data_IF_416234331435
#
_entry.id   IF_416234331435
#
_cell.length_a   1.000
_cell.length_b   1.000
_cell.length_c   1.000
_cell.angle_alpha   90.00
_cell.angle_beta   90.00
_cell.angle_gamma   90.00
#
_symmetry.space_group_name_H-M   'P 1'
#
loop_
_entity.id
_entity.type
_entity.pdbx_description
1 polymer ?
#
# COMPACT_ATOMS: atom_id res chain seq x y z
N UNK A 1 22.38 -17.52 91.93
CA UNK A 1 21.68 -16.82 91.55
C UNK A 1 22.11 -15.74 90.31
N UNK A 2 21.80 -16.38 89.45
CA UNK A 2 22.10 -15.23 87.89
C UNK A 2 21.60 -15.87 86.91
N UNK A 3 20.34 -15.54 86.17
CA UNK A 3 19.76 -15.65 85.25
C UNK A 3 20.25 -14.75 84.08
N UNK A 4 20.75 -15.25 83.34
CA UNK A 4 21.12 -14.75 81.88
C UNK A 4 20.10 -15.36 81.18
N UNK A 5 19.09 -14.18 80.40
CA UNK A 5 18.42 -14.06 79.19
C UNK A 5 19.47 -13.40 78.06
N UNK A 6 19.36 -15.01 76.92
CA UNK A 6 20.05 -14.33 76.04
C UNK A 6 18.81 -14.43 74.92
N UNK A 7 18.52 -12.67 74.58
CA UNK A 7 18.11 -12.39 73.41
C UNK A 7 18.15 -12.29 71.76
N UNK A 8 17.47 -13.71 70.92
CA UNK A 8 17.56 -13.90 69.89
C UNK A 8 16.58 -13.06 68.95
N UNK A 9 17.72 -12.35 68.23
CA UNK A 9 17.22 -11.09 67.03
C UNK A 9 16.84 -12.52 65.68
N UNK A 10 15.57 -12.47 65.46
CA UNK A 10 15.18 -12.89 63.89
C UNK A 10 15.92 -11.83 62.76
N UNK A 11 17.19 -12.71 61.71
CA UNK A 11 17.23 -11.87 60.83
C UNK A 11 15.83 -11.51 59.89
N UNK A 12 15.46 -11.48 58.79
CA UNK A 12 14.85 -10.54 57.97
C UNK A 12 15.53 -11.09 56.82
N UNK A 13 15.77 -12.35 56.05
CA UNK A 13 16.06 -11.91 54.83
C UNK A 13 14.90 -11.79 53.99
N UNK A 14 15.13 -10.69 53.23
CA UNK A 14 14.43 -10.11 52.16
C UNK A 14 14.55 -10.06 50.52
N UNK A 15 14.39 -11.68 50.43
CA UNK A 15 14.29 -11.79 48.99
C UNK A 15 13.70 -11.17 47.88
N UNK A 16 14.54 -10.17 47.31
CA UNK A 16 13.91 -9.53 46.20
C UNK A 16 13.95 -10.21 45.08
N UNK A 17 12.32 -10.53 44.84
CA UNK A 17 11.74 -11.42 43.70
C UNK A 17 12.47 -10.07 42.19
N UNK A 18 12.52 -9.75 42.16
CA UNK A 18 13.51 -8.91 40.00
C UNK A 18 12.47 -9.79 39.11
N UNK A 19 11.30 -9.12 38.85
CA UNK A 19 10.70 -9.69 37.98
C UNK A 19 11.30 -9.17 36.86
N UNK A 20 11.95 -9.94 35.41
CA UNK A 20 11.90 -9.54 34.20
C UNK A 20 10.73 -8.96 33.30
N UNK A 21 10.65 -7.59 33.33
CA UNK A 21 9.91 -6.92 32.56
C UNK A 21 10.48 -6.68 30.78
N UNK A 22 11.15 -7.45 30.25
CA UNK A 22 11.57 -7.17 29.30
C UNK A 22 11.05 -8.30 28.11
N UNK A 23 9.76 -8.28 27.39
CA UNK A 23 9.07 -9.02 25.89
C UNK A 23 8.52 -8.32 25.28
N UNK A 24 7.93 -7.16 25.78
CA UNK A 24 6.51 -6.54 25.03
C UNK A 24 6.84 -5.07 23.98
N UNK A 25 8.37 -5.40 23.65
CA UNK A 25 8.93 -4.26 23.07
C UNK A 25 8.87 -4.24 21.30
N UNK A 26 9.26 -5.63 21.13
CA UNK A 26 9.62 -6.01 19.72
C UNK A 26 8.31 -6.58 18.84
N UNK A 27 7.36 -6.53 18.85
CA UNK A 27 6.49 -6.92 18.18
C UNK A 27 6.45 -5.31 17.94
N UNK A 28 5.76 -4.40 18.21
CA UNK A 28 5.71 -2.93 18.09
C UNK A 28 6.25 -2.44 16.81
N UNK A 29 8.04 -2.61 17.14
CA UNK A 29 8.75 -2.10 16.25
C UNK A 29 8.96 -2.65 14.92
N UNK A 30 8.51 -3.82 15.12
CA UNK A 30 8.18 -4.81 13.61
C UNK A 30 7.59 -4.46 12.51
N UNK A 31 5.75 -4.26 13.10
CA UNK A 31 4.77 -3.43 12.50
C UNK A 31 5.22 -2.11 11.79
N UNK A 32 6.04 -1.42 12.28
CA UNK A 32 5.72 -0.12 12.38
C UNK A 32 7.06 0.22 10.64
N UNK A 33 8.07 -0.99 10.67
CA UNK A 33 8.90 -0.98 9.82
C UNK A 33 8.18 -1.60 8.14
N UNK A 34 6.98 -2.14 8.62
CA UNK A 34 6.86 -2.82 7.56
C UNK A 34 5.62 -2.08 6.61
N UNK A 35 5.45 -0.47 7.35
CA UNK A 35 4.47 0.13 6.43
C UNK A 35 3.05 -0.12 6.59
N UNK A 36 1.93 0.27 5.55
CA UNK A 36 0.89 -0.42 5.78
C UNK A 36 -0.13 0.91 6.61
N UNK A 37 -1.25 0.04 6.80
CA UNK A 37 -2.18 0.81 7.95
C UNK A 37 -2.38 0.10 9.20
N UNK A 38 -2.72 0.55 9.77
CA UNK A 38 -2.71 -0.17 11.20
C UNK A 38 -3.53 -1.14 11.73
N UNK A 39 -3.46 -2.44 11.61
CA UNK A 39 -4.83 -3.82 11.60
C UNK A 39 -5.50 -3.48 12.61
N UNK A 40 -6.93 -3.60 13.00
CA UNK A 40 -7.85 -3.99 13.36
C UNK A 40 -7.30 -4.89 14.58
N UNK A 41 -7.88 -5.03 15.48
CA UNK A 41 -7.48 -5.98 16.80
C UNK A 41 -8.25 -7.30 16.60
N UNK A 42 -8.92 -8.10 15.33
CA UNK A 42 -9.07 -9.35 14.12
C UNK A 42 -9.80 -8.65 13.10
N UNK A 43 -9.52 -9.91 12.43
CA UNK A 43 -9.97 -10.08 10.93
C UNK A 43 -11.76 -9.89 11.08
N UNK A 44 -12.31 -10.42 12.08
CA UNK A 44 -13.60 -10.09 12.36
C UNK A 44 -14.46 -9.18 12.85
N UNK A 45 -13.51 -7.09 12.47
CA UNK A 45 -13.77 -6.32 12.75
C UNK A 45 -13.80 -5.70 11.77
N UNK A 46 -13.68 -6.17 10.54
CA UNK A 46 -14.03 -6.35 8.73
C UNK A 46 -14.88 -6.56 8.43
N UNK A 47 -15.75 -5.52 7.48
CA UNK A 47 -16.79 -5.81 6.66
C UNK A 47 -17.21 -7.45 6.32
N UNK A 48 -16.27 -7.61 5.44
CA UNK A 48 -15.59 -9.09 4.96
C UNK A 48 -14.56 -9.62 5.68
N UNK A 49 -14.55 -11.20 6.03
CA UNK A 49 -13.88 -11.70 6.79
C UNK A 49 -13.75 -13.04 6.25
N UNK A 50 -12.69 -14.10 6.40
CA UNK A 50 -12.88 -15.08 6.47
C UNK A 50 -11.72 -15.63 7.13
N UNK A 51 -11.67 -16.93 7.96
CA UNK A 51 -10.84 -17.37 8.71
C UNK A 51 -10.62 -18.99 7.86
N UNK A 52 -8.94 -19.29 7.75
CA UNK A 52 -8.08 -20.67 6.64
C UNK A 52 -7.38 -21.35 8.05
N UNK A 53 -7.12 -22.48 8.09
CA UNK A 53 -5.73 -22.88 8.45
C UNK A 53 -4.69 -22.26 8.46
N UNK A 54 -3.87 -21.62 9.39
CA UNK A 54 -2.68 -20.72 9.03
C UNK A 54 -3.16 -19.35 8.97
N UNK A 55 -4.26 -18.75 8.97
CA UNK A 55 -4.56 -17.33 8.99
C UNK A 55 -5.93 -16.61 9.11
N UNK A 56 -5.94 -15.29 9.17
CA UNK A 56 -7.82 -14.85 9.17
C UNK A 56 -7.28 -13.56 7.98
N UNK A 57 -8.13 -13.51 7.43
CA UNK A 57 -8.43 -12.57 6.59
C UNK A 57 -9.67 -11.32 6.95
N UNK A 58 -8.97 -9.91 6.54
CA UNK A 58 -10.07 -9.23 6.75
C UNK A 58 -10.15 -8.40 5.61
N UNK A 59 -11.60 -7.75 5.21
CA UNK A 59 -11.47 -6.44 4.12
C UNK A 59 -12.50 -5.59 4.11
N UNK A 60 -12.35 -4.64 3.31
CA UNK A 60 -13.33 -3.38 3.71
C UNK A 60 -12.85 -2.64 2.15
N UNK A 61 -14.12 -2.49 1.36
CA UNK A 61 -14.61 -1.36 0.43
C UNK A 61 -14.00 -0.19 1.10
N UNK A 62 -13.45 0.91 1.06
CA UNK A 62 -13.90 2.07 1.23
C UNK A 62 -14.90 3.03 0.71
N UNK A 63 -15.25 3.14 0.95
CA UNK A 63 -16.53 4.64 0.42
C UNK A 63 -15.39 5.94 0.30
N UNK A 64 -16.04 6.78 -0.65
CA UNK A 64 -15.50 7.73 -1.55
C UNK A 64 -14.94 8.79 -0.25
N UNK A 65 -15.62 8.93 1.07
CA UNK A 65 -15.49 9.93 2.12
C UNK A 65 -14.57 9.16 2.80
N UNK A 66 -14.57 7.81 2.85
CA UNK A 66 -13.46 7.48 3.42
C UNK A 66 -11.92 7.62 3.05
N UNK A 67 -12.09 7.13 1.72
CA UNK A 67 -10.81 7.46 0.58
C UNK A 67 -10.25 8.80 0.79
N UNK A 68 -11.22 9.79 0.76
CA UNK A 68 -11.12 11.33 0.79
C UNK A 68 -10.26 12.23 2.27
N UNK A 69 -10.32 11.04 3.24
CA UNK A 69 -10.35 11.03 4.16
C UNK A 69 -8.92 10.52 4.98
N UNK A 70 -8.62 9.45 4.21
CA UNK A 70 -7.56 8.82 4.35
C UNK A 70 -6.37 9.10 3.94
N UNK A 71 -6.63 9.65 2.18
CA UNK A 71 -5.83 9.69 1.51
C UNK A 71 -5.27 11.64 0.95
N UNK A 72 -4.88 11.94 1.34
CA UNK A 72 -4.44 13.71 0.87
C UNK A 72 -4.51 13.83 -0.71
N UNK A 73 -4.29 12.56 -1.90
CA UNK A 73 -4.57 12.71 -2.83
C UNK A 73 -5.75 12.41 -2.91
N UNK A 74 -6.79 12.43 -4.31
CA UNK A 74 -8.24 11.97 -4.08
C UNK A 74 -8.01 11.24 -5.43
N UNK A 75 -7.82 9.71 -4.95
CA UNK A 75 -7.72 8.62 -5.54
C UNK A 75 -9.12 8.15 -5.94
N UNK A 76 -10.30 8.93 -5.60
CA UNK A 76 -11.53 8.33 -6.06
C UNK A 76 -11.90 8.70 -7.92
N UNK A 77 -10.75 9.98 -7.84
CA UNK A 77 -10.73 10.17 -9.70
C UNK A 77 -10.19 8.64 -10.16
N UNK A 78 -9.99 8.26 -9.85
CA UNK A 78 -8.87 6.54 -10.72
C UNK A 78 -9.45 5.44 -10.26
N UNK A 79 -9.13 5.17 -9.12
CA UNK A 79 -9.37 3.97 -8.38
C UNK A 79 -11.00 3.67 -7.44
N UNK A 80 -11.22 2.46 -7.60
CA UNK A 80 -11.76 1.77 -5.54
C UNK A 80 -10.42 1.21 -5.03
N UNK A 81 -10.95 2.08 -3.70
CA UNK A 81 -9.62 1.33 -2.83
C UNK A 81 -10.23 0.27 -1.68
N UNK A 82 -9.59 -0.28 -1.53
CA UNK A 82 -10.19 -2.08 -0.53
C UNK A 82 -8.59 -1.93 0.34
N UNK A 83 -9.33 -1.81 1.79
CA UNK A 83 -7.87 -2.01 2.84
C UNK A 83 -8.41 -3.28 3.31
N UNK A 84 -7.55 -4.38 3.44
CA UNK A 84 -7.01 -5.32 3.41
C UNK A 84 -6.04 -5.46 4.41
N UNK A 85 -6.52 -6.86 5.84
CA UNK A 85 -5.55 -6.92 6.90
C UNK A 85 -5.20 -8.83 7.00
N UNK A 86 -4.15 -8.82 7.27
CA UNK A 86 -4.36 -10.49 7.15
C UNK A 86 -3.13 -10.84 8.57
N UNK A 87 -4.29 -11.60 9.26
CA UNK A 87 -3.65 -12.15 10.41
C UNK A 87 -3.02 -13.53 10.57
N UNK A 88 -1.80 -14.21 11.01
CA UNK A 88 -0.88 -15.09 10.63
C UNK A 88 -1.62 -15.64 12.11
N UNK A 89 -1.47 -17.02 11.92
CA UNK A 89 -1.48 -18.19 13.34
C UNK A 89 -0.33 -18.13 13.62
N UNK A 90 0.03 -18.08 15.19
CA UNK A 90 1.11 -18.41 15.54
C UNK A 90 1.99 -19.58 14.65
N UNK A 91 3.22 -19.34 14.80
CA UNK A 91 4.10 -19.71 14.23
C UNK A 91 3.91 -20.41 12.45
N UNK A 92 3.23 -19.82 11.77
CA UNK A 92 2.54 -19.76 10.89
C UNK A 92 2.71 -19.03 9.66
N UNK A 93 3.60 -18.59 9.50
CA UNK A 93 4.16 -17.24 8.30
C UNK A 93 3.13 -17.26 7.14
N UNK A 94 3.21 -15.91 6.67
CA UNK A 94 2.32 -16.39 5.26
C UNK A 94 3.00 -15.20 4.39
N UNK A 95 3.01 -15.65 2.99
CA UNK A 95 4.06 -14.74 2.46
C UNK A 95 2.82 -14.16 1.50
N UNK A 96 3.19 -12.43 1.61
CA UNK A 96 1.95 -11.41 1.31
C UNK A 96 2.48 -10.64 0.03
N UNK A 97 1.54 -11.10 -1.19
CA UNK A 97 1.79 -9.83 -2.39
C UNK A 97 0.60 -9.26 -2.96
N UNK A 98 0.62 -8.03 -3.16
CA UNK A 98 -0.35 -7.30 -3.40
C UNK A 98 -1.14 -7.97 -4.86
N UNK A 99 -0.26 -8.94 -5.65
CA UNK A 99 0.01 -9.44 -6.75
C UNK A 99 -1.52 -10.51 -6.49
N UNK A 100 -1.10 -11.25 -5.31
CA UNK A 100 -1.80 -12.28 -5.21
C UNK A 100 -4.26 -12.36 -5.22
N UNK A 101 -4.08 -10.54 -4.98
CA UNK A 101 -5.10 -10.40 -4.96
C UNK A 101 -5.85 -10.01 -5.95
N UNK A 102 -7.08 -9.73 -6.58
CA UNK A 102 -8.03 -9.42 -7.73
C UNK A 102 -9.57 -8.91 -7.11
N UNK A 103 -9.54 -7.93 -7.55
CA UNK A 103 -11.13 -7.58 -7.44
C UNK A 103 -12.15 -7.77 -8.77
N UNK A 104 -13.16 -8.39 -8.33
CA UNK A 104 -14.20 -9.07 -9.27
C UNK A 104 -15.28 -8.04 -8.95
N UNK A 105 -15.75 -7.48 -10.31
CA UNK A 105 -17.04 -6.60 -10.56
C UNK A 105 -18.23 -7.81 -10.95
N UNK A 106 -19.10 -7.57 -10.53
CA UNK A 106 -20.55 -8.23 -10.69
C UNK A 106 -20.96 -7.80 -12.61
N UNK A 107 -20.68 -9.09 -13.08
CA UNK A 107 -21.52 -8.49 -14.84
C UNK A 107 -20.21 -8.09 -15.42
N UNK A 108 -18.97 -8.38 -15.22
CA UNK A 108 -17.81 -7.94 -15.45
C UNK A 108 -16.84 -9.81 -15.84
N UNK A 109 -16.39 -10.04 -17.32
CA UNK A 109 -16.00 -10.90 -17.17
C UNK A 109 -14.83 -11.59 -16.64
N UNK A 110 -13.67 -10.68 -16.17
CA UNK A 110 -12.71 -10.88 -15.80
C UNK A 110 -12.11 -9.87 -14.73
N UNK A 111 -11.35 -10.31 -13.27
CA UNK A 111 -11.22 -9.53 -12.46
C UNK A 111 -10.00 -8.89 -12.27
N UNK A 112 -10.21 -7.72 -12.07
CA UNK A 112 -9.12 -6.54 -11.86
C UNK A 112 -7.75 -7.04 -10.62
N UNK A 113 -6.62 -6.47 -11.32
CA UNK A 113 -5.41 -6.69 -10.47
C UNK A 113 -5.22 -5.26 -9.84
N UNK A 114 -4.73 -5.56 -8.92
CA UNK A 114 -4.54 -4.20 -8.21
C UNK A 114 -3.29 -3.34 -8.68
N UNK A 115 -2.82 -2.14 -8.88
CA UNK A 115 -2.06 -1.24 -9.51
C UNK A 115 -1.14 -0.68 -8.24
N UNK A 116 0.09 -0.81 -8.64
CA UNK A 116 1.28 -0.24 -7.84
C UNK A 116 1.04 1.77 -7.48
N UNK A 117 1.96 1.71 -6.27
CA UNK A 117 1.69 3.28 -5.63
C UNK A 117 2.14 4.04 -7.25
N UNK A 118 3.23 3.82 -7.98
CA UNK A 118 3.52 4.21 -9.25
C UNK A 118 2.34 4.71 -10.06
N UNK A 119 1.93 3.76 -10.52
CA UNK A 119 0.58 3.65 -11.56
C UNK A 119 0.08 4.67 -11.45
N UNK A 120 -0.57 4.09 -10.14
CA UNK A 120 -1.77 5.40 -9.44
C UNK A 120 -1.44 6.89 -9.44
N UNK A 121 -0.12 6.67 -8.85
CA UNK A 121 0.19 8.24 -8.64
C UNK A 121 0.48 8.87 -10.24
N UNK A 122 0.43 8.68 -11.35
CA UNK A 122 0.90 8.64 -12.54
C UNK A 122 -0.17 8.94 -12.97
N UNK A 123 -1.60 8.20 -13.01
CA UNK A 123 -2.72 8.37 -13.05
C UNK A 123 -3.21 9.54 -12.35
N UNK A 124 -3.49 10.05 -11.65
CA UNK A 124 -3.81 11.14 -10.46
C UNK A 124 -3.15 12.36 -11.18
N UNK A 125 -1.96 12.21 -11.23
CA UNK A 125 -0.96 13.42 -12.11
C UNK A 125 -2.16 14.08 -13.23
N UNK A 126 -1.92 12.84 -14.13
CA UNK A 126 -2.55 13.04 -16.06
C UNK A 126 -4.02 13.85 -15.62
N UNK A 127 -4.80 13.18 -14.61
CA UNK A 127 -6.32 14.14 -13.99
C UNK A 127 -5.84 15.22 -13.50
N UNK A 128 -5.36 15.53 -12.61
CA UNK A 128 -4.77 17.20 -12.51
C UNK A 128 -4.35 18.17 -13.67
N UNK A 129 -3.80 17.49 -14.55
CA UNK A 129 -3.74 18.33 -16.05
C UNK A 129 -5.07 18.32 -16.81
N UNK A 130 -5.54 17.40 -16.72
CA UNK A 130 -6.73 17.50 -17.72
C UNK A 130 -7.96 18.08 -17.81
N UNK A 131 -7.97 18.28 -15.87
CA UNK A 131 -9.04 19.66 -15.43
C UNK A 131 -9.03 20.63 -15.21
N UNK A 132 -7.55 21.42 -15.37
CA UNK A 132 -7.16 22.80 -15.53
C UNK A 132 -7.26 23.34 -17.04
N UNK A 133 -8.51 23.31 -17.76
CA UNK A 133 -9.37 23.81 -18.77
C UNK A 133 -8.63 24.06 -20.16
N UNK A 134 -9.52 23.61 -21.05
CA UNK A 134 -9.82 23.53 -22.47
C UNK A 134 -8.06 23.24 -23.32
N UNK A 135 -7.50 22.83 -22.78
CA UNK A 135 -6.15 22.23 -23.83
C UNK A 135 -6.26 21.36 -24.16
N UNK A 136 -6.20 21.98 -25.89
CA UNK A 136 -5.98 20.94 -27.05
C UNK A 136 -5.54 19.93 -26.84
N UNK A 137 -5.71 18.90 -27.14
CA UNK A 137 -4.80 17.69 -27.03
C UNK A 137 -3.80 17.54 -28.23
N UNK A 138 -2.62 18.01 -27.74
CA UNK A 138 -1.26 18.40 -28.21
C UNK A 138 -0.59 16.93 -27.30
N UNK A 139 -0.64 15.49 -27.99
CA UNK A 139 -0.03 14.25 -27.31
C UNK A 139 1.73 14.76 -27.25
N UNK A 140 2.34 15.34 -25.87
CA UNK A 140 3.29 15.21 -25.61
C UNK A 140 3.97 13.98 -25.05
N UNK A 141 3.87 12.99 -26.07
CA UNK A 141 4.30 11.60 -25.98
C UNK A 141 5.73 11.61 -25.39
N UNK A 142 6.75 11.42 -24.48
CA UNK A 142 7.69 10.99 -23.52
C UNK A 142 7.75 10.10 -24.39
N UNK A 143 8.46 9.63 -25.65
CA UNK A 143 9.39 8.39 -26.00
C UNK A 143 10.88 8.36 -25.06
N UNK A 144 10.87 7.24 -25.16
CA UNK A 144 12.04 7.02 -24.21
C UNK A 144 12.41 5.89 -25.33
N UNK A 145 13.41 6.51 -26.45
CA UNK A 145 14.35 5.96 -27.35
C UNK A 145 14.86 5.89 -27.33
N UNK A 146 15.76 4.47 -27.11
CA UNK A 146 16.77 4.43 -26.73
C UNK A 146 17.10 3.54 -28.45
N UNK A 147 18.48 4.40 -28.85
CA UNK A 147 18.35 4.00 -30.47
C UNK A 147 20.45 3.71 -30.42
N UNK A 148 20.87 2.70 -31.43
CA UNK A 148 22.27 2.15 -31.68
C UNK A 148 22.69 3.78 -32.54
N UNK A 149 22.88 4.29 -32.83
CA UNK A 149 24.07 4.68 -34.12
C UNK A 149 25.43 4.71 -34.16
N UNK A 150 25.26 4.55 -35.31
CA UNK A 150 27.47 4.11 -35.40
C UNK A 150 28.01 5.43 -36.07
N UNK A 151 29.08 5.94 -35.15
CA UNK A 151 29.78 6.90 -35.20
C UNK A 151 30.26 7.34 -36.33
N UNK A 152 30.23 8.03 -37.08
CA UNK A 152 31.00 8.71 -38.80
C UNK A 152 32.40 8.71 -38.28
N UNK A 153 32.99 8.78 -37.13
CA UNK A 153 34.27 9.07 -36.99
C UNK A 153 34.90 7.95 -36.30
N UNK A 154 34.42 7.48 -35.79
CA UNK A 154 34.67 6.17 -34.70
C UNK A 154 34.98 5.19 -35.29
N UNK A 155 33.18 4.94 -36.19
CA UNK A 155 32.83 3.57 -36.92
C UNK A 155 32.44 2.55 -35.62
N UNK A 156 32.31 3.25 -34.62
CA UNK A 156 31.76 2.10 -33.48
C UNK A 156 30.24 2.42 -33.22
N UNK A 157 29.54 1.32 -32.64
CA UNK A 157 28.12 1.90 -32.25
C UNK A 157 28.21 2.51 -30.90
N UNK A 158 27.93 3.75 -31.14
CA UNK A 158 27.36 4.56 -29.76
C UNK A 158 25.68 4.13 -29.29
N UNK A 159 25.65 4.03 -28.56
CA UNK A 159 24.34 3.93 -27.65
C UNK A 159 23.64 5.01 -27.16
N UNK A 160 22.74 5.47 -27.54
CA UNK A 160 22.13 7.15 -27.57
C UNK A 160 20.74 7.10 -26.91
N UNK A 161 21.15 7.22 -25.07
CA UNK A 161 19.59 7.94 -24.77
C UNK A 161 19.31 9.41 -24.49
N UNK A 162 18.36 9.23 -25.56
CA UNK A 162 17.41 10.58 -25.90
C UNK A 162 16.31 10.45 -25.25
N UNK A 163 16.22 11.67 -24.40
CA UNK A 163 14.70 12.15 -24.03
C UNK A 163 14.54 13.10 -25.37
N UNK A 164 13.57 12.58 -26.46
CA UNK A 164 12.99 13.45 -27.47
C UNK A 164 11.87 14.43 -26.50
N UNK A 165 11.96 15.66 -26.39
CA UNK A 165 10.83 16.29 -26.31
C UNK A 165 10.91 17.22 -27.60
N UNK A 166 9.61 17.01 -28.43
CA UNK A 166 8.99 17.81 -29.44
C UNK A 166 8.00 18.82 -29.13
N UNK A 167 8.91 20.05 -29.23
CA UNK A 167 8.06 20.99 -29.14
C UNK A 167 8.10 21.35 -30.11
N UNK A 168 6.57 21.25 -30.13
CA UNK A 168 5.76 21.89 -31.18
C UNK A 168 5.35 23.57 -30.05
N UNK A 169 5.77 24.45 -31.10
CA UNK A 169 5.14 25.73 -30.32
C UNK A 169 3.39 26.00 -30.54
N UNK A 170 2.83 26.07 -29.40
CA UNK A 170 1.74 26.59 -29.55
C UNK A 170 1.20 27.13 -28.46
N UNK A 171 0.74 28.47 -29.06
CA UNK A 171 0.48 29.79 -28.31
C UNK A 171 -0.68 29.59 -27.50
N UNK A 172 -0.47 28.84 -26.34
CA UNK A 172 -2.16 28.83 -25.30
C UNK A 172 -1.58 29.53 -23.97
N UNK A 173 -1.97 30.65 -23.55
CA UNK A 173 -2.02 31.52 -22.75
C UNK A 173 -2.80 30.36 -21.75
N UNK A 174 -2.19 29.70 -20.82
CA UNK A 174 -2.70 29.00 -19.54
C UNK A 174 -1.89 28.60 -19.11
N UNK A 175 -1.24 29.07 -17.41
CA UNK A 175 -0.68 28.83 -16.20
C UNK A 175 -0.03 27.60 -16.17
N UNK A 176 0.82 26.58 -17.35
CA UNK A 176 1.51 25.76 -17.06
C UNK A 176 2.38 25.41 -16.01
N UNK A 177 1.73 24.61 -14.76
CA UNK A 177 2.48 23.92 -14.05
C UNK A 177 3.89 23.72 -14.48
N UNK A 178 5.25 24.32 -13.87
CA UNK A 178 6.36 23.66 -14.35
C UNK A 178 6.35 22.01 -14.12
N UNK A 179 6.89 21.80 -14.94
CA UNK A 179 7.11 19.58 -15.21
C UNK A 179 7.81 19.70 -13.67
N UNK A 180 8.60 20.41 -13.07
CA UNK A 180 9.54 20.27 -11.89
C UNK A 180 8.07 19.95 -10.64
N UNK A 181 7.15 20.82 -10.57
CA UNK A 181 6.31 21.12 -10.01
C UNK A 181 5.33 19.42 -9.97
N UNK A 182 4.95 19.32 -10.89
CA UNK A 182 4.48 18.12 -11.45
C UNK A 182 4.68 16.88 -11.08
N UNK A 183 6.13 16.74 -11.05
CA UNK A 183 6.75 15.26 -10.63
C UNK A 183 7.36 15.49 -9.39
N UNK A 184 7.16 16.96 -8.30
CA UNK A 184 7.32 16.54 -7.18
C UNK A 184 6.27 16.21 -6.13
N UNK A 185 4.84 16.66 -6.92
CA UNK A 185 3.73 16.76 -6.37
C UNK A 185 3.45 15.29 -6.72
N UNK A 186 3.78 14.24 -7.88
CA UNK A 186 3.85 12.81 -8.31
C UNK A 186 4.79 12.23 -7.46
N UNK A 187 5.95 12.12 -6.68
CA UNK A 187 6.44 11.75 -5.98
C UNK A 187 5.79 11.94 -4.26
N UNK A 188 5.22 12.95 -4.34
CA UNK A 188 4.94 12.85 -2.71
C UNK A 188 3.16 11.97 -3.02
N UNK A 189 2.56 11.44 -3.61
CA UNK A 189 1.45 11.02 -3.60
C UNK A 189 1.93 9.32 -3.75
N UNK A 190 2.94 9.16 -3.99
CA UNK A 190 3.33 8.02 -4.88
C UNK A 190 3.82 7.66 -3.68
N UNK A 191 4.37 7.98 -2.81
CA UNK A 191 5.09 7.98 -1.09
C UNK A 191 3.99 7.62 -0.46
N UNK A 192 3.36 8.40 -0.14
CA UNK A 192 1.89 8.30 0.70
C UNK A 192 1.09 6.91 -0.12
N UNK A 193 1.54 6.48 -1.21
CA UNK A 193 -0.04 5.42 -1.32
C UNK A 193 1.15 4.31 -1.33
N UNK A 194 2.70 4.21 -1.31
CA UNK A 194 3.06 3.31 -0.80
C UNK A 194 3.34 2.79 0.45
N UNK A 195 3.82 3.85 1.40
CA UNK A 195 3.50 4.13 2.93
C UNK A 195 2.38 3.58 3.30
N UNK A 196 0.94 3.49 3.08
CA UNK A 196 -0.48 3.24 3.41
C UNK A 196 -0.58 2.00 2.02
N UNK A 197 0.06 1.50 1.36
CA UNK A 197 -0.46 0.44 0.85
C UNK A 197 -0.25 -1.29 1.37
N UNK A 198 -0.48 -1.89 1.10
CA UNK A 198 -0.25 -2.89 1.71
C UNK A 198 1.11 -3.83 1.62
N UNK A 199 1.76 -3.90 2.54
CA UNK A 199 3.01 -4.48 2.61
C UNK A 199 3.40 -5.81 2.17
N UNK A 200 4.59 -5.94 1.10
CA UNK A 200 4.75 -7.02 0.59
C UNK A 200 5.80 -7.36 0.72
N UNK A 201 5.53 -8.64 2.35
CA UNK A 201 6.66 -9.99 2.40
C UNK A 201 5.96 -10.85 3.00
N UNK A 202 7.07 -11.70 3.64
CA UNK A 202 6.75 -13.01 4.80
C UNK A 202 6.27 -12.51 6.03
N UNK A 203 4.59 -12.78 5.80
CA UNK A 203 4.49 -11.80 7.45
C UNK A 203 4.08 -13.13 8.99
N UNK A 204 4.72 -12.69 9.81
CA UNK A 204 4.39 -13.64 11.20
C UNK A 204 3.66 -13.03 12.08
N UNK A 205 3.47 -11.54 11.94
CA UNK A 205 2.43 -10.44 12.89
C UNK A 205 1.18 -10.45 12.28
N UNK A 206 0.18 -9.54 12.75
CA UNK A 206 -1.09 -8.90 11.43
C UNK A 206 -0.40 -7.65 10.91
N UNK A 207 -0.66 -7.48 9.92
CA UNK A 207 -0.52 -6.35 8.98
C UNK A 207 -1.44 -5.85 8.40
N UNK A 208 -2.18 -5.13 8.09
CA UNK A 208 -3.19 -4.31 7.27
C UNK A 208 -2.62 -3.49 5.97
N UNK A 209 -3.35 -2.97 5.18
CA UNK A 209 -2.67 -2.27 4.11
C UNK A 209 -3.98 -1.86 2.88
N UNK A 210 -3.17 -1.18 1.88
CA UNK A 210 -4.59 -0.85 1.24
C UNK A 210 -4.20 -1.26 -0.61
N UNK A 211 -5.28 -1.53 -1.05
CA UNK A 211 -5.00 -2.06 -2.60
C UNK A 211 -5.70 -1.06 -3.23
N UNK A 212 -5.32 -0.60 -4.24
CA UNK A 212 -5.68 0.43 -5.35
C UNK A 212 -6.05 -0.46 -6.68
N UNK A 213 -7.42 0.02 -7.11
CA UNK A 213 -8.21 -0.83 -8.34
C UNK A 213 -8.57 0.09 -9.12
N UNK A 214 -7.74 -0.15 -10.45
CA UNK A 214 -8.55 1.10 -11.24
C UNK A 214 -9.42 0.47 -12.17
N UNK A 215 -10.76 0.87 -11.31
CA UNK A 215 -12.04 0.77 -12.08
C UNK A 215 -12.72 1.97 -12.84
N UNK A 216 -13.62 2.16 -13.29
CA UNK A 216 -14.31 2.66 -14.12
C UNK A 216 -15.47 3.48 -12.67
N UNK A 217 -15.90 4.41 -12.74
CA UNK A 217 -16.29 4.80 -11.82
C UNK A 217 -17.74 3.95 -11.85
N UNK A 218 -17.82 4.01 -10.18
CA UNK A 218 -18.02 3.03 -9.54
C UNK A 218 -19.82 3.40 -9.79
N UNK A 219 -20.20 2.31 -10.26
CA UNK A 219 -22.10 2.06 -10.47
C UNK A 219 -22.92 2.08 -8.98
N UNK A 220 -23.85 2.46 -8.85
CA UNK A 220 -24.95 2.71 -7.95
C UNK A 220 -24.95 1.15 -7.79
N UNK A 221 -24.95 0.33 -6.75
CA UNK A 221 -25.26 -1.28 -6.46
C UNK A 221 -24.29 -1.89 -7.18
N UNK A 222 -23.17 -2.00 -7.56
CA UNK A 222 -22.41 -2.62 -7.90
C UNK A 222 -21.71 -3.70 -7.00
N UNK A 223 -21.92 -4.70 -6.93
CA UNK A 223 -21.16 -5.75 -5.86
C UNK A 223 -19.79 -6.07 -6.11
N UNK A 224 -18.96 -6.42 -5.34
CA UNK A 224 -17.70 -6.48 -5.48
C UNK A 224 -17.09 -7.74 -4.79
N UNK A 225 -16.16 -8.69 -5.38
CA UNK A 225 -15.48 -9.38 -4.51
C UNK A 225 -14.42 -9.42 -4.50
N UNK A 226 -13.68 -9.02 -3.51
CA UNK A 226 -12.32 -9.71 -3.21
C UNK A 226 -11.71 -11.28 -3.45
N UNK A 227 -11.00 -11.36 -4.78
CA UNK A 227 -10.37 -12.59 -4.50
C UNK A 227 -8.73 -12.77 -4.40
N UNK A 228 -8.43 -13.26 -3.50
CA UNK A 228 -7.36 -13.39 -2.58
C UNK A 228 -6.31 -15.30 -2.59
N UNK A 229 -5.36 -14.97 -3.90
CA UNK A 229 -4.79 -16.45 -4.18
C UNK A 229 -3.25 -16.60 -2.83
N UNK A 230 -3.75 -18.02 -2.35
CA UNK A 230 -2.96 -18.33 -1.15
C UNK A 230 -2.54 -19.71 -1.45
N UNK A 231 -1.15 -20.11 -1.19
CA UNK A 231 -0.49 -21.23 -1.65
C UNK A 231 -1.62 -22.45 -2.66
N UNK A 232 -2.08 -22.02 -3.90
CA UNK A 232 -3.08 -22.32 -4.72
C UNK A 232 -4.36 -22.48 -4.96
N UNK A 233 -4.95 -21.96 -3.65
CA UNK A 233 -6.44 -21.87 -3.00
C UNK A 233 -6.89 -20.47 -3.42
N UNK A 234 -7.83 -20.67 -4.42
CA UNK A 234 -8.76 -19.14 -4.08
C UNK A 234 -9.76 -18.66 -3.55
N UNK A 235 -9.15 -17.96 -2.41
CA UNK A 235 -10.29 -17.15 -1.24
C UNK A 235 -11.41 -15.66 -2.05
N UNK A 236 -12.66 -16.17 -1.61
CA UNK A 236 -13.37 -15.40 -2.12
C UNK A 236 -13.99 -14.36 -0.97
N UNK A 237 -13.75 -13.14 -0.86
CA UNK A 237 -14.34 -12.24 0.18
C UNK A 237 -15.43 -11.48 -0.09
N UNK A 238 -17.01 -11.95 -0.48
CA UNK A 238 -17.95 -10.21 -0.91
C UNK A 238 -17.72 -9.35 0.14
N UNK A 239 -17.40 -8.35 -0.64
CA UNK A 239 -17.44 -6.75 -0.44
C UNK A 239 -19.19 -6.05 -0.52
N UNK A 240 -19.19 -5.89 1.26
CA UNK A 240 -20.75 -5.32 1.08
C UNK A 240 -20.72 -3.69 0.67
#
# INVERSE_FOLDING_TARGET
MFRNSFALLPSILVLSLSVPLLQAQDADQTSEKLGGAAPRASAAKYRAHLERDGFSIGAELLSKKQASQTFAADVNHCCLVVLVAVYPKKDQPVDLSFTDFALEEQGRDFPVRPESATIVAAKLEKEKGSNRGVATSTSAGIGYESGTYIDPVTGQPVRVHGVTTSTGVEVGVGDRVPATVAEHDREVIERELSEKGLPEAKIAIPVSGYLYFSLPKHKKDTKYRLEYVVKGETLNLPLP
#
